data_IF_364161317283
#
_entry.id   IF_364161317283
#
_cell.length_a   1.000
_cell.length_b   1.000
_cell.length_c   1.000
_cell.angle_alpha   90.00
_cell.angle_beta   90.00
_cell.angle_gamma   90.00
#
_symmetry.space_group_name_H-M   'P 1'
#
loop_
_entity.id
_entity.type
_entity.pdbx_description
1 polymer ?
#
# COMPACT_ATOMS: atom_id res chain seq x y z
N UNK A 1 -13.51 19.46 15.13
CA UNK A 1 -12.41 18.65 16.14
C UNK A 1 -11.00 19.31 15.30
N UNK A 2 -10.35 19.55 16.40
CA UNK A 2 -8.87 20.15 15.82
C UNK A 2 -7.38 19.24 15.91
N UNK A 3 -6.92 19.20 15.37
CA UNK A 3 -5.59 19.12 15.19
C UNK A 3 -5.21 18.12 16.34
N UNK A 4 -4.35 17.03 17.13
CA UNK A 4 -3.39 17.12 18.37
C UNK A 4 -2.76 18.03 18.54
N UNK A 5 -2.18 18.29 20.29
CA UNK A 5 -1.03 18.72 20.30
C UNK A 5 -0.07 18.88 19.81
N UNK A 6 1.31 19.68 19.21
CA UNK A 6 1.85 19.77 18.54
C UNK A 6 3.42 19.00 19.08
N UNK A 7 3.10 18.77 20.37
CA UNK A 7 3.81 17.80 20.95
C UNK A 7 3.69 16.28 20.77
N UNK A 8 2.82 15.37 20.83
CA UNK A 8 2.12 14.60 20.44
C UNK A 8 2.47 14.40 18.62
N UNK A 9 2.59 15.19 18.10
CA UNK A 9 2.87 15.07 16.73
C UNK A 9 3.82 15.01 16.05
N UNK A 10 4.74 15.45 16.58
CA UNK A 10 6.68 15.28 16.40
C UNK A 10 6.92 14.20 16.73
N UNK A 11 6.43 13.54 17.97
CA UNK A 11 7.58 12.23 18.46
C UNK A 11 5.59 11.38 18.37
N UNK A 12 5.73 10.84 17.20
CA UNK A 12 4.96 9.69 17.20
C UNK A 12 5.38 8.14 17.05
N UNK A 13 6.08 7.82 18.08
CA UNK A 13 6.48 5.94 18.06
C UNK A 13 5.54 5.54 18.08
N UNK A 14 5.26 3.83 17.21
CA UNK A 14 4.23 3.26 17.10
C UNK A 14 3.88 2.20 19.08
N UNK A 15 3.29 2.67 19.82
CA UNK A 15 3.26 1.56 20.81
C UNK A 15 3.33 0.13 20.81
N UNK A 16 2.83 -0.52 19.76
CA UNK A 16 2.91 -1.77 19.21
C UNK A 16 2.92 -1.82 17.55
N UNK A 17 4.35 -2.20 16.93
CA UNK A 17 4.51 -2.58 15.44
C UNK A 17 4.25 -4.17 15.47
N UNK A 18 3.78 -4.80 15.96
CA UNK A 18 2.99 -6.25 16.34
C UNK A 18 1.20 -6.12 15.47
N UNK A 19 0.60 -5.00 16.20
CA UNK A 19 -0.40 -4.78 16.40
C UNK A 19 -0.88 -4.29 15.28
N UNK A 20 -0.02 -3.25 14.34
CA UNK A 20 0.07 -2.68 13.08
C UNK A 20 0.51 -3.52 11.94
N UNK A 21 1.05 -4.68 12.40
CA UNK A 21 1.67 -5.51 11.30
C UNK A 21 -0.06 -6.79 10.93
N UNK A 22 -0.46 -7.02 12.17
CA UNK A 22 -1.73 -8.04 12.04
C UNK A 22 -2.66 -7.37 11.28
N UNK A 23 -2.79 -6.20 12.08
CA UNK A 23 -3.91 -5.04 11.21
C UNK A 23 -3.46 -4.78 9.82
N UNK A 24 -2.39 -4.42 9.29
CA UNK A 24 -1.93 -4.56 7.73
C UNK A 24 -2.22 -6.35 7.05
N UNK A 25 -2.10 -7.03 7.44
CA UNK A 25 -2.90 -8.32 7.10
C UNK A 25 -3.65 -8.76 6.96
N UNK A 26 -5.15 -8.39 7.99
CA UNK A 26 -6.25 -8.19 7.90
C UNK A 26 -6.71 -6.94 6.76
N UNK A 27 -6.12 -5.97 6.61
CA UNK A 27 -6.51 -5.01 5.25
C UNK A 27 -6.25 -5.49 4.38
N UNK A 28 -5.13 -6.55 3.76
CA UNK A 28 -4.69 -6.87 2.65
C UNK A 28 -5.71 -8.31 2.73
N UNK A 29 -6.35 -9.14 3.60
CA UNK A 29 -7.03 -10.18 3.42
C UNK A 29 -8.33 -9.37 2.57
N UNK A 30 -9.03 -8.54 3.69
CA UNK A 30 -10.22 -8.01 3.31
C UNK A 30 -10.30 -7.42 1.94
N UNK A 31 -8.78 -6.61 1.16
CA UNK A 31 -8.99 -6.34 0.21
C UNK A 31 -8.77 -6.83 -0.86
N UNK A 32 -8.42 -7.95 -0.72
CA UNK A 32 -8.34 -9.05 -1.83
C UNK A 32 -10.10 -9.83 -1.77
N UNK A 33 -10.96 -9.70 -0.86
CA UNK A 33 -12.16 -10.02 -0.76
C UNK A 33 -13.16 -8.92 -1.65
N UNK A 34 -12.52 -7.54 -1.02
CA UNK A 34 -13.37 -6.33 -1.68
C UNK A 34 -13.00 -6.20 -3.22
N UNK A 35 -12.09 -6.47 -3.90
CA UNK A 35 -11.51 -6.62 -4.75
C UNK A 35 -12.47 -7.97 -5.84
N UNK A 36 -11.70 -8.84 -5.49
CA UNK A 36 -12.53 -10.26 -5.90
C UNK A 36 -14.11 -10.00 -5.76
N UNK A 37 -14.43 -9.83 -4.88
CA UNK A 37 -16.02 -9.61 -5.00
C UNK A 37 -16.42 -8.81 -5.53
N UNK A 38 -16.13 -8.01 -6.31
CA UNK A 38 -16.51 -6.98 -6.85
C UNK A 38 -17.58 -7.34 -7.99
N UNK A 39 -17.17 -8.54 -8.62
CA UNK A 39 -18.34 -9.21 -9.98
C UNK A 39 -19.36 -9.55 -9.68
N UNK A 40 -19.65 -10.00 -8.17
CA UNK A 40 -20.55 -10.67 -7.27
C UNK A 40 -20.89 -12.15 -8.17
N UNK A 41 -19.63 -12.67 -8.35
CA UNK A 41 -19.95 -14.03 -9.01
C UNK A 41 -18.33 -15.01 -9.31
N UNK A 42 -18.40 -16.00 -8.77
CA UNK A 42 -16.93 -16.72 -9.03
C UNK A 42 -16.81 -16.90 -10.50
N UNK A 43 -16.37 -15.79 -10.98
CA UNK A 43 -15.85 -15.97 -12.28
C UNK A 43 -14.29 -15.53 -12.69
N UNK A 44 -13.54 -15.58 -13.77
CA UNK A 44 -12.45 -15.36 -14.66
C UNK A 44 -12.13 -13.72 -13.82
N UNK A 45 -13.37 -13.05 -13.93
CA UNK A 45 -12.83 -11.63 -13.76
C UNK A 45 -12.51 -11.64 -12.28
N UNK A 46 -12.93 -12.15 -11.42
CA UNK A 46 -13.01 -12.23 -10.21
C UNK A 46 -11.59 -13.28 -9.61
N UNK A 47 -11.02 -13.78 -10.23
CA UNK A 47 -10.04 -14.75 -10.05
C UNK A 47 -8.63 -13.53 -10.67
N UNK A 48 -8.57 -12.54 -11.79
CA UNK A 48 -7.94 -12.03 -12.48
C UNK A 48 -8.03 -10.58 -11.04
N UNK A 49 -8.77 -10.58 -10.56
CA UNK A 49 -9.05 -9.28 -9.53
C UNK A 49 -8.01 -9.53 -8.58
N UNK A 50 -8.46 -10.91 -7.50
CA UNK A 50 -7.22 -11.41 -6.58
C UNK A 50 -6.15 -11.40 -7.23
N UNK A 51 -5.75 -11.78 -8.17
CA UNK A 51 -4.19 -12.01 -8.73
C UNK A 51 -3.42 -11.02 -8.56
N UNK A 52 -4.54 -9.76 -9.53
CA UNK A 52 -3.81 -8.30 -9.51
C UNK A 52 -3.64 -7.32 -8.29
N UNK A 53 -4.30 -7.83 -7.34
CA UNK A 53 -3.94 -7.49 -6.18
C UNK A 53 -3.31 -7.80 -5.13
N UNK A 54 -3.10 -9.24 -5.07
CA UNK A 54 -1.97 -9.45 -4.40
C UNK A 54 -0.32 -9.26 -5.13
N UNK A 55 -0.54 -9.35 -6.46
CA UNK A 55 0.63 -8.98 -7.60
C UNK A 55 1.18 -7.22 -7.24
N UNK A 56 -0.03 -6.56 -6.94
CA UNK A 56 0.34 -5.14 -6.70
C UNK A 56 0.71 -5.17 -5.22
N UNK A 57 0.13 -5.32 -4.23
CA UNK A 57 0.49 -5.34 -3.06
C UNK A 57 1.40 -5.72 -2.69
N UNK A 58 2.23 -6.85 -3.34
CA UNK A 58 3.73 -7.59 -3.32
C UNK A 58 4.69 -6.15 -4.02
N UNK A 59 4.35 -6.13 -5.14
CA UNK A 59 5.18 -5.08 -5.98
C UNK A 59 5.47 -3.65 -5.16
N UNK A 60 4.24 -2.78 -5.08
CA UNK A 60 4.33 -1.94 -4.07
C UNK A 60 5.58 -2.21 -2.87
N UNK A 61 4.48 -3.10 -2.00
CA UNK A 61 5.53 -3.50 -0.78
C UNK A 61 7.24 -3.09 -1.21
N UNK A 62 7.72 -3.83 -2.40
CA UNK A 62 8.72 -4.42 -2.63
C UNK A 62 9.44 -3.18 -3.21
N UNK A 63 9.01 -2.04 -3.73
CA UNK A 63 9.04 -0.83 -4.71
C UNK A 63 9.59 0.25 -3.41
N UNK A 64 8.50 0.44 -2.23
CA UNK A 64 8.76 1.17 -0.88
C UNK A 64 9.61 0.79 -0.31
N UNK A 65 10.14 -0.43 0.04
CA UNK A 65 11.10 -1.15 0.92
C UNK A 65 12.60 -0.54 0.20
N UNK A 66 12.73 -0.67 -1.28
CA UNK A 66 13.48 -0.69 -2.05
C UNK A 66 13.70 0.42 -1.75
N UNK A 67 12.69 1.74 -1.79
CA UNK A 67 12.86 3.08 -1.75
C UNK A 67 13.37 3.58 -0.46
N UNK A 68 12.99 3.00 0.83
CA UNK A 68 13.64 2.96 1.93
C UNK A 68 14.97 2.69 2.20
N UNK A 69 15.56 1.76 1.65
CA UNK A 69 16.98 1.64 1.56
C UNK A 69 17.92 2.48 0.65
N UNK A 70 16.95 2.84 -0.34
CA UNK A 70 18.21 3.71 -1.38
C UNK A 70 17.99 5.15 -0.71
N UNK A 71 17.54 5.79 0.20
CA UNK A 71 17.34 7.40 0.54
C UNK A 71 17.65 7.12 2.05
N UNK A 72 17.31 6.73 3.15
CA UNK A 72 17.41 6.12 4.41
C UNK A 72 18.53 5.13 4.85
N UNK A 73 19.22 4.56 3.90
CA UNK A 73 20.13 3.35 4.15
C UNK A 73 19.50 2.32 4.82
N UNK A 74 18.24 2.40 5.21
CA UNK A 74 17.62 1.00 6.25
C UNK A 74 16.09 1.30 5.92
N UNK A 75 15.64 -0.34 5.68
CA UNK A 75 14.11 -0.64 6.21
C UNK A 75 13.39 -0.33 6.63
N UNK A 76 12.25 0.44 6.76
CA UNK A 76 11.14 1.18 7.29
C UNK A 76 9.78 -0.17 7.45
N UNK A 77 9.48 -0.75 8.50
CA UNK A 77 8.18 -1.44 8.83
C UNK A 77 7.33 -0.41 8.63
N UNK A 78 7.31 0.71 9.26
CA UNK A 78 5.95 1.80 8.54
C UNK A 78 5.97 1.72 7.08
N UNK A 79 6.81 2.00 6.39
CA UNK A 79 6.92 2.22 5.40
C UNK A 79 6.75 1.16 4.55
N UNK A 80 6.95 0.14 4.67
CA UNK A 80 6.45 -1.40 4.06
C UNK A 80 4.90 -1.28 4.12
N UNK A 81 4.37 -0.75 4.94
CA UNK A 81 2.94 -1.39 5.50
C UNK A 81 2.34 0.20 4.66
N UNK A 82 2.60 1.24 4.55
CA UNK A 82 2.23 2.47 3.54
C UNK A 82 2.30 1.73 1.94
N UNK A 83 3.30 1.55 1.83
CA UNK A 83 3.61 0.79 0.30
C UNK A 83 2.46 -0.14 0.05
N UNK A 84 2.57 -1.26 1.11
CA UNK A 84 0.95 -1.94 0.65
C UNK A 84 -0.44 -1.26 -0.01
N UNK A 85 -0.51 -0.24 1.65
CA UNK A 85 -1.97 0.33 1.38
C UNK A 85 -2.06 0.90 0.42
N UNK A 86 -0.95 2.14 -0.50
CA UNK A 86 -1.06 2.56 -1.30
C UNK A 86 -1.02 1.65 -2.52
N UNK A 87 -0.53 0.57 -2.77
CA UNK A 87 -0.69 -0.41 -3.87
C UNK A 87 -1.73 -1.05 -3.99
N UNK A 88 -2.37 -1.10 -2.64
CA UNK A 88 -4.29 -1.61 -2.45
C UNK A 88 -5.20 -1.09 -3.15
N UNK A 89 -4.71 0.41 -3.09
CA UNK A 89 -5.90 1.73 -3.11
C UNK A 89 -5.92 1.63 -4.81
N UNK A 90 -4.32 2.19 -5.33
CA UNK A 90 -4.40 2.03 -6.35
C UNK A 90 -4.43 0.91 -7.39
N UNK A 91 -4.54 -0.26 -7.42
CA UNK A 91 -5.58 -1.42 -8.00
C UNK A 91 -6.89 -1.51 -8.11
N UNK A 92 -7.24 -0.81 -6.93
CA UNK A 92 -8.76 -0.81 -6.87
C UNK A 92 -9.61 -0.38 -8.30
N UNK A 93 -9.71 0.60 -9.02
CA UNK A 93 -10.62 0.90 -9.87
C UNK A 93 -10.25 0.00 -11.23
N UNK A 94 -9.28 -0.69 -11.04
CA UNK A 94 -8.90 -1.41 -12.42
C UNK A 94 -8.40 -3.27 -12.30
N UNK A 95 -9.13 -3.87 -10.54
CA UNK A 95 -8.62 -5.10 -10.64
C UNK A 95 -9.13 -6.35 -11.24
N UNK A 96 -9.68 -6.24 -12.06
CA UNK A 96 -10.74 -7.14 -13.06
C UNK A 96 -10.02 -6.65 -14.30
N UNK A 97 -9.57 -5.70 -14.86
CA UNK A 97 -9.92 -5.41 -16.08
C UNK A 97 -8.00 -5.15 -16.52
N UNK A 98 -7.38 -4.69 -15.71
CA UNK A 98 -5.82 -4.10 -16.04
C UNK A 98 -5.25 -5.17 -16.71
N UNK A 99 -4.40 -5.60 -17.12
CA UNK A 99 -3.21 -6.67 -17.99
C UNK A 99 -2.08 -6.44 -16.68
N UNK A 100 -1.74 -7.87 -16.18
CA UNK A 100 -0.30 -7.64 -15.19
C UNK A 100 0.35 -7.08 -15.65
N UNK A 101 1.00 -6.64 -16.96
CA UNK A 101 2.15 -5.88 -17.28
C UNK A 101 2.31 -4.66 -16.88
N UNK A 102 0.95 -4.06 -17.52
CA UNK A 102 0.95 -2.62 -16.94
C UNK A 102 1.01 -2.34 -15.35
N UNK A 103 0.66 -3.33 -14.38
CA UNK A 103 0.36 -2.94 -13.19
C UNK A 103 1.97 -2.85 -12.78
N UNK A 104 3.51 -3.04 -13.02
CA UNK A 104 4.26 -3.12 -12.78
C UNK A 104 4.98 -1.73 -13.20
N UNK A 105 4.53 -0.77 -14.04
CA UNK A 105 5.33 0.25 -14.63
C UNK A 105 3.92 1.53 -14.16
N UNK A 106 2.57 1.46 -13.83
CA UNK A 106 1.87 2.26 -12.87
C UNK A 106 2.58 2.35 -11.68
N UNK A 107 3.07 1.12 -10.98
CA UNK A 107 2.68 1.36 -9.39
C UNK A 107 3.87 1.92 -9.07
N UNK A 108 5.14 1.75 -10.32
CA UNK A 108 6.63 2.15 -10.02
C UNK A 108 6.36 3.14 -9.93
N UNK A 109 5.56 4.14 -10.81
CA UNK A 109 5.48 5.63 -11.12
C UNK A 109 4.39 5.87 -9.49
N UNK A 110 3.37 5.63 -9.49
CA UNK A 110 2.55 6.08 -8.21
C UNK A 110 3.55 6.11 -6.85
N UNK A 111 4.04 4.48 -6.56
CA UNK A 111 4.90 4.69 -5.60
C UNK A 111 6.07 5.59 -5.25
N UNK A 112 6.42 5.95 -5.98
CA UNK A 112 7.96 7.05 -6.30
C UNK A 112 7.52 8.57 -5.93
N UNK A 113 6.42 8.80 -6.65
CA UNK A 113 5.68 9.87 -6.63
C UNK A 113 4.97 10.04 -5.12
N UNK A 114 4.47 8.90 -4.74
CA UNK A 114 3.67 9.05 -3.03
C UNK A 114 4.55 9.27 -2.17
N UNK A 115 5.79 8.56 -2.43
CA UNK A 115 7.04 8.69 -1.19
C UNK A 115 7.47 9.76 -1.06
N UNK A 116 7.88 10.55 -2.09
CA UNK A 116 8.23 12.14 -2.50
C UNK A 116 7.14 13.02 -1.78
N UNK A 117 6.18 12.55 -2.14
CA UNK A 117 5.01 13.70 -2.03
C UNK A 117 4.73 13.60 0.16
N UNK A 118 4.60 12.42 0.84
CA UNK A 118 5.02 12.00 1.91
C UNK A 118 5.82 12.69 2.79
N UNK A 119 7.26 12.71 1.80
CA UNK A 119 8.22 12.97 2.37
C UNK A 119 8.27 14.69 2.53
N UNK A 120 7.76 15.33 1.55
CA UNK A 120 7.52 16.78 1.38
C UNK A 120 6.36 17.29 1.80
N UNK A 121 5.71 16.63 2.31
CA UNK A 121 4.26 16.76 3.55
C UNK A 121 5.02 16.49 4.85
N UNK A 122 5.80 15.57 5.36
CA UNK A 122 5.88 15.08 6.47
C UNK A 122 7.33 15.89 7.40
N UNK A 123 8.20 16.44 6.36
CA UNK A 123 9.25 17.62 6.49
C UNK A 123 8.78 18.64 7.15
N UNK A 124 7.54 19.33 7.07
CA UNK A 124 7.06 20.66 7.04
C UNK A 124 6.00 20.23 7.83
#
# INVERSE_FOLDING_TARGET
VGPRVKGDRERFPPNNVLLMLSGAGLLWLGWCGFNGGAPYAANIVASLAILNTNVCAATSLLVWTSLDVAFFGRPSVIGAVQGMMTGLACITPGAGTVPACHLLFLHKLVSTRLVLYIHFLCDH
#
